data_IF_738805629895
#
_entry.id   IF_738805629895
#
_cell.length_a   1.000
_cell.length_b   1.000
_cell.length_c   1.000
_cell.angle_alpha   90.00
_cell.angle_beta   90.00
_cell.angle_gamma   90.00
#
_symmetry.space_group_name_H-M   'P 1'
#
loop_
_entity.id
_entity.type
_entity.pdbx_description
1 polymer ?
#
# COMPACT_ATOMS: atom_id res chain seq x y z
N UNK A 1 -4.64 14.90 7.01
CA UNK A 1 -3.38 15.42 7.53
C UNK A 1 -2.01 15.69 6.08
N UNK A 2 -0.85 16.46 6.06
CA UNK A 2 -0.26 16.33 4.93
C UNK A 2 0.35 15.43 5.05
N UNK A 3 0.13 14.43 4.93
CA UNK A 3 0.91 13.08 5.06
C UNK A 3 1.65 12.95 3.23
N UNK A 4 2.39 12.87 2.71
CA UNK A 4 3.02 12.10 1.60
C UNK A 4 3.56 10.59 1.59
N UNK A 5 3.08 9.86 0.68
CA UNK A 5 3.57 8.84 0.04
C UNK A 5 4.64 8.54 -0.80
N UNK A 6 5.25 7.87 -1.10
CA UNK A 6 6.06 7.64 -1.96
C UNK A 6 6.48 6.41 -2.62
N UNK A 7 5.93 5.45 -3.23
CA UNK A 7 6.27 3.67 -3.77
C UNK A 7 7.36 3.89 -4.97
N UNK A 8 8.46 3.19 -4.55
CA UNK A 8 9.10 3.24 -5.48
C UNK A 8 9.52 1.65 -5.68
N UNK A 9 9.41 0.94 -7.30
CA UNK A 9 9.67 -0.21 -7.53
C UNK A 9 10.73 -0.19 -8.27
N UNK A 10 11.40 -1.30 -7.59
CA UNK A 10 12.72 -1.96 -8.52
C UNK A 10 12.38 -2.99 -9.26
N UNK A 11 13.23 -3.16 -10.24
CA UNK A 11 13.52 -4.42 -10.70
C UNK A 11 14.92 -5.70 -9.82
N UNK A 12 14.46 -6.99 -9.73
CA UNK A 12 15.58 -7.52 -8.78
C UNK A 12 15.81 -8.62 -9.55
N UNK A 13 17.28 -9.04 -9.68
CA UNK A 13 18.24 -9.64 -10.73
C UNK A 13 17.32 -11.16 -11.10
N UNK A 14 16.39 -11.71 -10.30
CA UNK A 14 15.78 -12.95 -10.45
C UNK A 14 13.92 -12.36 -11.51
N UNK A 15 13.73 -11.07 -11.75
CA UNK A 15 12.64 -10.58 -12.07
C UNK A 15 11.64 -10.28 -11.66
N UNK A 16 12.11 -10.53 -10.54
CA UNK A 16 10.82 -10.29 -8.73
C UNK A 16 11.33 -8.54 -9.04
N UNK A 17 10.56 -8.19 -7.94
CA UNK A 17 10.59 -6.69 -7.50
C UNK A 17 10.69 -6.40 -6.32
N UNK A 18 11.83 -5.63 -6.12
CA UNK A 18 11.45 -4.71 -4.98
C UNK A 18 10.55 -3.29 -4.75
N UNK A 19 9.83 -3.51 -3.27
CA UNK A 19 8.80 -2.19 -3.74
C UNK A 19 9.63 -1.60 -2.23
N UNK A 20 9.33 -0.29 -2.16
CA UNK A 20 10.02 0.46 -1.07
C UNK A 20 9.06 1.62 -0.66
N UNK A 21 8.19 1.67 0.22
CA UNK A 21 7.27 2.86 0.18
C UNK A 21 7.96 3.77 1.50
N UNK A 22 7.81 4.81 1.02
CA UNK A 22 8.58 6.24 1.84
C UNK A 22 6.94 7.12 2.32
N UNK A 23 7.45 7.09 3.61
CA UNK A 23 5.83 7.94 4.34
C UNK A 23 7.29 9.73 4.52
N UNK A 24 6.03 10.84 4.31
CA UNK A 24 6.81 12.14 4.56
C UNK A 24 5.62 12.76 5.21
N UNK A 25 6.35 13.22 6.64
CA UNK A 25 5.52 14.26 7.44
C UNK A 25 4.71 12.83 8.62
N UNK A 26 5.59 11.82 8.82
CA UNK A 26 4.65 11.22 9.51
C UNK A 26 5.03 11.87 11.32
N UNK A 27 4.27 11.15 11.86
CA UNK A 27 3.53 11.58 13.47
C UNK A 27 4.72 10.51 14.06
N UNK A 28 5.59 11.23 15.35
CA UNK A 28 6.78 10.35 15.72
C UNK A 28 6.03 9.05 16.72
N UNK A 29 6.68 7.95 16.81
CA UNK A 29 6.16 6.72 17.76
C UNK A 29 4.84 6.35 17.51
N UNK A 30 4.36 6.67 16.36
CA UNK A 30 3.18 6.16 15.48
C UNK A 30 3.30 5.41 14.52
N UNK A 31 2.59 3.94 14.67
CA UNK A 31 3.19 2.58 13.11
C UNK A 31 2.10 3.39 12.59
N UNK A 32 2.52 3.46 11.52
CA UNK A 32 0.84 3.54 9.89
C UNK A 32 1.07 1.96 9.46
N UNK A 33 -0.33 1.75 9.45
CA UNK A 33 -0.51 0.45 8.41
C UNK A 33 -0.50 1.01 7.38
N UNK A 34 0.06 0.12 6.36
CA UNK A 34 0.20 0.41 4.74
C UNK A 34 0.13 -0.85 4.27
N UNK A 35 -0.81 -0.81 3.05
CA UNK A 35 -0.83 -2.17 2.31
C UNK A 35 -1.72 -1.76 0.99
N UNK A 36 -1.37 -2.35 0.18
CA UNK A 36 -1.46 -2.77 -1.09
C UNK A 36 -2.93 -3.28 -1.31
N UNK A 37 -4.29 -3.27 -2.30
CA UNK A 37 -5.28 -4.82 -2.47
C UNK A 37 -5.50 -4.35 -4.09
N UNK A 38 -5.54 -5.73 -4.10
CA UNK A 38 -6.12 -5.79 -5.82
C UNK A 38 -7.52 -5.09 -6.54
N UNK A 39 -7.19 -4.50 -7.59
CA UNK A 39 -8.66 -4.24 -8.17
C UNK A 39 -9.51 -5.16 -8.58
N UNK A 40 -11.05 -4.73 -8.21
CA UNK A 40 -11.98 -5.69 -8.18
C UNK A 40 -13.47 -5.20 -8.63
N UNK A 41 -14.20 -5.40 -9.15
CA UNK A 41 -15.69 -5.18 -9.22
C UNK A 41 -16.35 -4.99 -8.21
N UNK A 42 -16.79 -3.82 -7.65
CA UNK A 42 -17.32 -3.42 -6.96
C UNK A 42 -18.56 -4.10 -6.98
N UNK A 43 -19.17 -4.38 -7.96
CA UNK A 43 -20.50 -5.73 -7.99
C UNK A 43 -20.34 -6.75 -7.38
N UNK A 44 -19.32 -7.37 -7.54
CA UNK A 44 -18.74 -8.40 -6.30
C UNK A 44 -18.05 -8.64 -4.90
N UNK A 45 -17.60 -7.18 -4.68
CA UNK A 45 -16.93 -7.13 -3.23
C UNK A 45 -17.90 -6.93 -2.62
N UNK A 46 -17.81 -7.57 -1.04
CA UNK A 46 -19.24 -7.85 -0.30
C UNK A 46 -19.63 -6.65 0.26
N UNK A 47 -18.83 -5.16 0.78
CA UNK A 47 -19.19 -3.78 0.55
C UNK A 47 -19.25 -2.45 -0.69
N UNK A 48 -19.44 -3.10 -1.88
CA UNK A 48 -19.45 -2.29 -3.02
C UNK A 48 -17.38 -1.03 -2.93
N UNK A 49 -16.48 -1.63 -2.81
CA UNK A 49 -15.71 -1.68 -2.93
C UNK A 49 -14.82 -1.81 -3.82
N UNK A 50 -14.30 -0.92 -4.82
CA UNK A 50 -13.55 -1.13 -6.12
C UNK A 50 -11.82 -2.23 -6.29
N UNK A 51 -11.98 -2.69 -5.26
CA UNK A 51 -11.15 -3.41 -4.76
C UNK A 51 -11.44 -4.94 -3.56
N UNK A 52 -10.64 -5.86 -3.74
CA UNK A 52 -10.55 -6.81 -2.83
C UNK A 52 -10.43 -6.24 -1.34
N UNK A 53 -10.92 -6.32 -0.54
CA UNK A 53 -10.89 -5.73 1.28
C UNK A 53 -9.60 -6.34 2.01
N UNK A 54 -8.95 -7.82 1.20
CA UNK A 54 -7.70 -8.61 1.73
C UNK A 54 -6.38 -7.69 1.01
N UNK A 55 -6.04 -7.43 2.51
CA UNK A 55 -4.87 -7.03 1.26
C UNK A 55 -3.31 -7.86 0.63
N UNK A 56 -3.32 -7.35 -0.46
CA UNK A 56 -2.60 -8.12 -0.96
C UNK A 56 -0.60 -7.79 -0.42
N UNK A 57 -0.45 -8.45 0.00
CA UNK A 57 1.37 -8.69 0.76
C UNK A 57 1.83 -9.42 -0.27
N UNK A 58 2.02 -9.82 -1.66
CA UNK A 58 2.95 -10.19 -2.40
C UNK A 58 3.75 -8.45 -2.77
N UNK A 59 2.16 -7.35 -2.79
CA UNK A 59 3.13 -5.73 -3.32
C UNK A 59 3.64 -5.72 -1.83
N UNK A 60 2.69 -4.90 -1.17
CA UNK A 60 3.22 -4.61 0.17
C UNK A 60 2.06 -4.67 1.07
N UNK A 61 2.37 -5.51 2.48
CA UNK A 61 1.59 -5.35 3.37
C UNK A 61 2.28 -4.86 5.04
N UNK A 62 2.33 -3.95 5.47
CA UNK A 62 3.58 -3.63 6.57
C UNK A 62 3.07 -2.50 7.55
N UNK A 63 3.66 -2.32 8.57
CA UNK A 63 3.76 -1.32 9.56
C UNK A 63 4.83 -0.39 9.19
N UNK A 64 4.85 0.72 9.06
CA UNK A 64 5.91 1.77 8.74
C UNK A 64 5.85 2.48 10.37
N UNK A 65 6.91 2.55 11.47
CA UNK A 65 7.15 3.51 11.94
C UNK A 65 7.68 4.76 11.97
N UNK A 66 6.37 5.76 12.49
CA UNK A 66 6.93 7.23 12.11
C UNK A 66 7.81 7.57 13.28
N UNK A 67 8.68 8.69 12.49
CA UNK A 67 10.00 9.33 13.43
C UNK A 67 9.59 11.34 13.19
N UNK A 68 8.41 11.76 12.96
CA UNK A 68 8.47 13.17 12.92
C UNK A 68 8.44 13.46 11.52
N UNK A 69 9.54 12.54 10.72
CA UNK A 69 9.58 13.45 9.60
C UNK A 69 9.46 12.14 8.40
N UNK A 70 10.89 11.78 8.21
CA UNK A 70 10.50 10.74 6.71
C UNK A 70 10.46 8.80 7.06
N UNK A 71 9.77 8.32 6.92
CA UNK A 71 10.16 7.20 7.47
C UNK A 71 9.74 5.97 6.42
N UNK A 72 10.10 4.81 6.40
CA UNK A 72 9.92 4.30 5.05
C UNK A 72 10.32 2.48 5.45
N UNK A 73 9.44 1.54 4.39
CA UNK A 73 9.85 0.17 4.48
C UNK A 73 10.32 -0.35 3.31
N UNK A 74 10.77 -1.59 3.02
CA UNK A 74 11.04 -2.19 1.70
C UNK A 74 10.31 -3.50 2.19
N UNK A 75 9.69 -4.42 0.72
CA UNK A 75 9.83 -5.83 0.69
C UNK A 75 9.84 -6.31 -0.90
N UNK A 76 10.04 -7.20 -0.67
CA UNK A 76 10.62 -8.25 -2.19
C UNK A 76 9.20 -8.58 -2.63
N UNK A 77 8.92 -8.73 -3.99
CA UNK A 77 7.64 -9.85 -3.80
C UNK A 77 8.00 -11.35 -3.87
N UNK A 78 6.97 -12.19 -3.72
CA UNK A 78 7.66 -13.39 -3.67
C UNK A 78 7.23 -13.58 -4.83
N UNK A 79 5.76 -13.83 -5.65
CA UNK A 79 5.28 -14.28 -7.20
C UNK A 79 5.64 -13.16 -8.00
N UNK A 80 4.98 -12.29 -7.99
CA UNK A 80 4.34 -10.98 -8.66
C UNK A 80 6.10 -10.80 -9.51
N UNK A 81 6.54 -10.43 -10.64
CA UNK A 81 7.33 -10.06 -11.68
C UNK A 81 7.24 -8.99 -11.81
N UNK A 82 8.12 -8.25 -11.69
CA UNK A 82 8.51 -6.65 -11.70
C UNK A 82 7.41 -6.10 -13.17
N UNK A 83 7.75 -6.41 -14.34
CA UNK A 83 7.22 -6.73 -15.65
C UNK A 83 5.65 -6.48 -15.90
N UNK A 84 5.33 -7.60 -14.59
CA UNK A 84 3.74 -7.69 -14.28
C UNK A 84 3.02 -6.58 -13.57
N UNK A 85 3.98 -6.52 -12.37
CA UNK A 85 3.13 -5.49 -11.85
C UNK A 85 3.73 -3.91 -12.33
N UNK A 86 4.30 -3.79 -13.39
CA UNK A 86 4.02 -2.08 -13.97
C UNK A 86 3.49 -2.17 -15.25
N UNK A 87 3.19 -3.20 -15.57
CA UNK A 87 2.15 -3.39 -17.20
C UNK A 87 1.05 -3.89 -17.01
N UNK A 88 0.64 -4.69 -15.80
CA UNK A 88 -0.74 -5.53 -16.07
C UNK A 88 -1.07 -5.16 -14.63
N UNK A 89 -0.62 -4.76 -13.48
CA UNK A 89 -1.24 -5.05 -12.12
C UNK A 89 -2.00 -3.57 -12.20
N UNK A 90 -3.56 -4.09 -11.28
CA UNK A 90 -4.78 -2.42 -11.30
C UNK A 90 -4.64 -3.17 -9.99
N UNK A 91 -4.26 -2.17 -9.06
CA UNK A 91 -4.23 -2.57 -7.34
C UNK A 91 -4.86 -0.78 -7.09
N UNK A 92 -4.87 -1.05 -5.56
CA UNK A 92 -4.72 0.19 -4.75
C UNK A 92 -3.91 0.12 -3.77
N UNK A 93 -3.46 1.08 -3.08
CA UNK A 93 -2.50 1.77 -2.05
C UNK A 93 -3.12 2.13 -0.95
N UNK A 94 -3.08 1.85 0.32
CA UNK A 94 -3.95 2.74 0.82
C UNK A 94 -2.46 2.64 2.62
N UNK A 95 -2.89 4.07 3.05
CA UNK A 95 -2.22 4.43 4.17
C UNK A 95 -3.09 5.31 5.32
N UNK A 96 -3.12 3.90 6.44
CA UNK A 96 -3.73 4.21 7.58
C UNK A 96 -4.01 5.38 8.24
N UNK A 97 -4.97 6.09 9.00
CA UNK A 97 -4.37 6.93 10.00
C UNK A 97 -4.29 6.11 11.06
N UNK A 98 -2.73 6.21 11.98
CA UNK A 98 -2.35 5.57 12.82
C UNK A 98 -2.66 5.94 14.57
N UNK A 99 -3.87 6.76 14.71
CA UNK A 99 -4.66 7.56 15.55
C UNK A 99 -5.61 7.47 15.79
N UNK A 100 -6.51 5.71 15.00
CA UNK A 100 -7.97 5.29 14.78
C UNK A 100 -7.65 3.85 14.80
N UNK A 101 -8.79 3.33 14.82
CA UNK A 101 -8.56 1.77 14.72
C UNK A 101 -8.94 1.55 12.82
N UNK A 102 -8.38 0.56 12.26
CA UNK A 102 -8.17 -0.31 11.04
C UNK A 102 -8.85 -0.66 10.51
N UNK A 103 -9.82 -0.28 9.07
CA UNK A 103 -10.47 -0.84 8.48
C UNK A 103 -10.43 -0.80 6.97
N UNK A 104 -10.72 -2.03 6.23
CA UNK A 104 -10.03 -1.69 4.99
C UNK A 104 -11.74 -1.52 4.08
N UNK A 105 -13.01 -1.52 4.73
CA UNK A 105 -13.68 -1.35 4.14
C UNK A 105 -14.40 0.33 4.94
N UNK A 106 -13.84 0.66 5.67
CA UNK A 106 -14.37 2.74 6.05
C UNK A 106 -13.27 3.21 5.42
N UNK A 107 -13.37 4.24 4.43
CA UNK A 107 -12.21 4.89 3.57
C UNK A 107 -12.04 6.00 4.80
N UNK A 108 -13.22 6.77 5.79
CA UNK A 108 -12.48 7.37 6.87
C UNK A 108 -10.95 7.40 7.30
N UNK A 109 -10.99 5.76 7.61
CA UNK A 109 -9.47 5.31 8.28
C UNK A 109 -8.55 5.73 7.33
N UNK A 110 -8.70 5.92 6.01
CA UNK A 110 -7.54 6.71 5.39
C UNK A 110 -6.88 7.45 4.91
N UNK A 111 -5.64 8.07 5.17
CA UNK A 111 -4.91 9.07 5.03
C UNK A 111 -4.60 9.09 3.80
N UNK A 112 -4.48 8.38 2.93
CA UNK A 112 -3.66 8.03 1.37
C UNK A 112 -4.51 6.93 1.36
N UNK A 113 -5.16 7.03 -0.48
CA UNK A 113 -6.16 5.66 -0.78
C UNK A 113 -5.29 6.35 -2.70
N UNK A 114 -4.44 5.56 -2.84
CA UNK A 114 -3.98 5.45 -4.32
C UNK A 114 -4.40 4.54 -5.32
N UNK A 115 -4.23 5.02 -6.60
CA UNK A 115 -4.72 3.96 -7.65
C UNK A 115 -2.31 3.41 -7.31
N UNK A 116 -2.23 2.30 -7.69
CA UNK A 116 -1.15 1.77 -8.45
C UNK A 116 -1.10 0.90 -9.46
N UNK A 117 -0.17 1.39 -10.11
CA UNK A 117 0.05 0.71 -11.40
C UNK A 117 -1.08 0.83 -12.36
N UNK A 118 -0.71 1.07 -13.70
CA UNK A 118 -1.32 1.69 -15.17
C UNK A 118 -1.03 1.09 -15.77
#
# INVERSE_FOLDING_TARGET
>A
RDLMATMLVEELIDGRAKITVILSNTLDGFTYPVHSHDAADPEETPNGTPYNETPNGDVFAGGIEGNGGSASASSETEELLFRDLINNYEGFFVVHDPTQEISTTDLTTYLILGLTAR
#
